data_IF_648082471720
#
_entry.id   IF_648082471720
#
_cell.length_a   1.000
_cell.length_b   1.000
_cell.length_c   1.000
_cell.angle_alpha   90.00
_cell.angle_beta   90.00
_cell.angle_gamma   90.00
#
_symmetry.space_group_name_H-M   'P 1'
#
loop_
_entity.id
_entity.type
_entity.pdbx_description
1 polymer ?
2 water ?
#
# COMPACT_ATOMS: atom_id res chain seq x y z
N UNK A 3 7.37 11.17 -5.50
CA UNK A 3 6.61 10.95 -4.27
C UNK A 3 7.05 9.69 -3.56
N UNK A 4 7.03 9.74 -2.23
CA UNK A 4 7.43 8.61 -1.39
C UNK A 4 6.37 8.37 -0.32
N UNK A 5 5.70 9.44 0.12
CA UNK A 5 4.67 9.36 1.17
C UNK A 5 3.31 9.33 0.50
N UNK A 6 2.50 8.34 0.89
CA UNK A 6 1.21 8.11 0.28
C UNK A 6 0.15 8.03 1.39
N UNK A 7 -1.09 8.04 0.93
CA UNK A 7 -2.23 7.81 1.78
C UNK A 7 -3.18 6.83 1.10
N UNK A 8 -3.85 5.98 1.92
CA UNK A 8 -4.83 5.04 1.38
C UNK A 8 -6.07 5.79 0.89
N UNK A 9 -6.54 5.46 -0.32
CA UNK A 9 -7.82 5.95 -0.83
C UNK A 9 -8.99 5.12 -0.38
N UNK A 10 -8.85 3.80 -0.32
CA UNK A 10 -9.90 2.85 -0.03
C UNK A 10 -9.37 1.80 0.93
N UNK A 11 -10.27 1.27 1.74
CA UNK A 11 -9.85 0.18 2.60
C UNK A 11 -9.49 -1.02 1.76
N UNK A 12 -8.43 -1.71 2.18
CA UNK A 12 -7.96 -2.94 1.55
C UNK A 12 -7.59 -3.90 2.68
N UNK A 13 -8.10 -5.13 2.58
CA UNK A 13 -7.93 -6.14 3.62
C UNK A 13 -7.03 -7.25 3.08
N UNK A 14 -5.88 -7.43 3.73
CA UNK A 14 -4.95 -8.47 3.33
C UNK A 14 -5.56 -9.84 3.57
N UNK A 15 -5.52 -10.70 2.56
CA UNK A 15 -6.01 -12.05 2.65
C UNK A 15 -4.87 -13.03 2.40
N UNK A 16 -3.62 -12.55 2.34
CA UNK A 16 -2.46 -13.41 2.15
C UNK A 16 -1.29 -12.93 3.00
N UNK A 17 -0.18 -13.69 2.92
CA UNK A 17 0.93 -13.47 3.84
C UNK A 17 1.76 -12.25 3.49
N UNK A 18 1.83 -11.90 2.21
CA UNK A 18 2.68 -10.79 1.79
C UNK A 18 1.94 -9.50 1.54
N UNK A 19 0.62 -9.49 1.67
CA UNK A 19 -0.11 -8.26 1.50
C UNK A 19 -0.27 -7.58 2.86
N UNK A 20 -0.65 -6.31 2.81
CA UNK A 20 -0.73 -5.45 3.98
C UNK A 20 -2.10 -4.77 4.01
N UNK A 21 -2.83 -4.96 5.09
CA UNK A 21 -4.12 -4.29 5.21
C UNK A 21 -3.92 -2.81 5.46
N UNK A 22 -4.79 -1.99 4.87
CA UNK A 22 -4.76 -0.55 5.06
C UNK A 22 -6.19 -0.01 5.11
N UNK A 23 -6.35 1.11 5.79
CA UNK A 23 -7.63 1.74 6.00
C UNK A 23 -7.58 3.09 5.25
N UNK A 24 -8.65 3.55 4.57
CA UNK A 24 -8.76 4.87 3.94
C UNK A 24 -8.21 5.90 4.92
N UNK A 25 -7.29 6.74 4.45
CA UNK A 25 -6.70 7.80 5.23
C UNK A 25 -5.37 7.47 5.86
N UNK A 26 -5.09 6.19 6.02
CA UNK A 26 -3.85 5.76 6.64
C UNK A 26 -2.65 6.08 5.78
N UNK A 27 -1.56 6.55 6.42
CA UNK A 27 -0.36 6.90 5.70
C UNK A 27 0.52 5.70 5.46
N UNK A 28 1.25 5.72 4.36
CA UNK A 28 2.16 4.66 4.07
C UNK A 28 3.35 5.19 3.29
N UNK A 29 4.46 4.51 3.42
CA UNK A 29 5.64 4.80 2.66
C UNK A 29 5.63 3.75 1.56
N UNK A 30 5.87 4.13 0.33
CA UNK A 30 5.88 3.23 -0.77
C UNK A 30 7.33 2.90 -1.18
N UNK A 31 7.64 1.64 -1.33
CA UNK A 31 9.01 1.22 -1.63
C UNK A 31 9.21 0.65 -3.00
N UNK A 32 8.19 0.72 -3.81
CA UNK A 32 8.30 0.29 -5.15
C UNK A 32 7.05 -0.32 -5.67
N UNK A 33 7.08 -0.59 -6.95
CA UNK A 33 6.00 -1.24 -7.68
C UNK A 33 6.50 -2.61 -8.11
N UNK A 34 5.56 -3.51 -8.31
CA UNK A 34 5.91 -4.72 -9.02
C UNK A 34 5.92 -4.48 -10.52
N UNK A 35 6.51 -5.40 -11.22
CA UNK A 35 6.57 -5.45 -12.66
C UNK A 35 5.29 -5.03 -13.44
N UNK A 36 4.12 -5.64 -13.22
CA UNK A 36 2.94 -5.23 -13.96
C UNK A 36 2.28 -3.99 -13.38
N UNK A 37 2.78 -3.48 -12.26
CA UNK A 37 2.30 -2.22 -11.72
C UNK A 37 1.03 -2.27 -10.91
N UNK A 38 0.39 -3.42 -10.77
CA UNK A 38 -0.87 -3.46 -10.05
C UNK A 38 -0.69 -3.47 -8.54
N UNK A 39 0.55 -3.73 -8.03
CA UNK A 39 0.80 -3.79 -6.60
C UNK A 39 2.00 -2.94 -6.23
N UNK A 40 1.92 -2.31 -5.03
CA UNK A 40 3.01 -1.52 -4.45
C UNK A 40 3.44 -2.13 -3.12
N UNK A 41 4.73 -2.01 -2.80
CA UNK A 41 5.24 -2.43 -1.50
C UNK A 41 5.15 -1.24 -0.57
N UNK A 42 4.45 -1.41 0.55
CA UNK A 42 4.13 -0.33 1.46
C UNK A 42 4.61 -0.65 2.87
N UNK A 43 4.84 0.41 3.65
CA UNK A 43 5.10 0.31 5.06
C UNK A 43 4.18 1.26 5.82
N UNK A 44 3.54 0.72 6.86
CA UNK A 44 2.72 1.52 7.77
C UNK A 44 3.16 1.18 9.20
N UNK A 45 2.42 1.69 10.20
CA UNK A 45 2.72 1.34 11.58
C UNK A 45 2.41 -0.13 11.86
N UNK A 46 1.69 -0.82 10.96
CA UNK A 46 1.43 -2.23 11.16
C UNK A 46 2.49 -3.13 10.53
N UNK A 47 3.42 -2.60 9.76
CA UNK A 47 4.49 -3.39 9.16
C UNK A 47 4.56 -3.10 7.68
N UNK A 48 4.97 -4.09 6.91
CA UNK A 48 5.33 -3.95 5.51
C UNK A 48 4.69 -5.05 4.68
N UNK A 49 4.23 -4.71 3.49
CA UNK A 49 3.74 -5.69 2.53
C UNK A 49 3.10 -5.01 1.34
N UNK A 50 2.48 -5.81 0.47
CA UNK A 50 1.96 -5.33 -0.80
C UNK A 50 0.49 -4.88 -0.72
N UNK A 51 0.19 -3.79 -1.43
CA UNK A 51 -1.15 -3.25 -1.54
C UNK A 51 -1.46 -2.94 -3.00
N UNK A 52 -2.73 -2.78 -3.36
CA UNK A 52 -3.03 -2.41 -4.74
C UNK A 52 -2.53 -1.01 -5.04
N UNK A 53 -1.84 -0.87 -6.19
CA UNK A 53 -1.29 0.45 -6.50
C UNK A 53 -2.36 1.50 -6.72
N UNK A 54 -3.55 1.08 -7.13
CA UNK A 54 -4.65 2.02 -7.33
C UNK A 54 -5.50 2.24 -6.09
N UNK A 55 -5.06 1.74 -4.93
CA UNK A 55 -5.75 2.02 -3.68
C UNK A 55 -5.07 3.09 -2.85
N UNK A 56 -4.04 3.75 -3.38
CA UNK A 56 -3.25 4.73 -2.65
C UNK A 56 -2.97 5.91 -3.55
N UNK A 57 -2.56 7.02 -2.95
CA UNK A 57 -2.19 8.17 -3.73
C UNK A 57 -1.15 9.01 -2.99
N UNK A 58 -0.31 9.75 -3.69
CA UNK A 58 0.70 10.51 -2.96
C UNK A 58 0.08 11.60 -2.09
N UNK A 59 0.73 11.88 -0.97
CA UNK A 59 0.33 12.94 -0.11
C UNK A 59 0.94 14.21 -0.65
#
# INVERSE_FOLDING_TARGET
>A
GGPNLFVALYDFESRTENTLSITKGEKLRVLGYNHNGEWCEAQTKNGQGWVPSNYITPVN
#
